data_IF_524695192533
#
_entry.id   IF_524695192533
#
_cell.length_a   1.000
_cell.length_b   1.000
_cell.length_c   1.000
_cell.angle_alpha   90.00
_cell.angle_beta   90.00
_cell.angle_gamma   90.00
#
_symmetry.space_group_name_H-M   'P 1'
#
loop_
_entity.id
_entity.type
_entity.pdbx_description
1 polymer ?
#
# COMPACT_ATOMS: atom_id res chain seq x y z
N UNK A 1 -0.05 -3.57 -26.50
CA UNK A 1 0.34 -2.28 -26.23
C UNK A 1 -0.54 -1.00 -27.50
N UNK A 2 0.00 -1.61 -28.07
CA UNK A 2 -0.62 -0.95 -29.65
C UNK A 2 -2.23 -0.49 -29.40
N UNK A 3 -3.39 -1.81 -29.36
CA UNK A 3 -4.49 -1.57 -29.17
C UNK A 3 -5.04 -0.56 -27.91
N UNK A 4 -4.27 -0.07 -27.13
CA UNK A 4 -4.42 0.51 -25.72
C UNK A 4 -4.25 1.83 -25.98
N UNK A 5 -3.40 2.06 -26.72
CA UNK A 5 -2.91 3.52 -27.02
C UNK A 5 -3.47 4.04 -28.74
N UNK A 6 -4.12 3.11 -29.23
CA UNK A 6 -5.02 3.35 -30.20
C UNK A 6 -6.54 3.38 -30.21
N UNK A 7 -7.11 3.20 -28.94
CA UNK A 7 -8.23 3.15 -28.58
C UNK A 7 -8.68 4.66 -28.07
N UNK A 8 -10.44 4.91 -28.92
CA UNK A 8 -11.21 6.37 -28.50
C UNK A 8 -11.51 6.58 -26.68
N UNK A 9 -10.96 5.59 -25.87
CA UNK A 9 -11.48 5.63 -24.28
C UNK A 9 -10.49 6.30 -24.07
N UNK A 10 -10.29 7.78 -23.70
CA UNK A 10 -8.79 8.47 -23.59
C UNK A 10 -8.40 7.62 -21.79
N UNK A 11 -9.28 7.46 -21.08
CA UNK A 11 -8.56 6.62 -19.49
C UNK A 11 -7.93 5.61 -20.58
N UNK A 12 -8.38 4.58 -21.19
CA UNK A 12 -7.54 3.52 -21.39
C UNK A 12 -6.35 3.94 -22.50
N UNK A 13 -6.12 5.02 -23.32
CA UNK A 13 -5.01 5.76 -23.62
C UNK A 13 -4.05 6.47 -22.25
N UNK A 14 -4.80 7.08 -21.61
CA UNK A 14 -3.67 7.28 -20.48
C UNK A 14 -3.04 6.03 -19.67
N UNK A 15 -3.88 5.16 -19.36
CA UNK A 15 -3.27 4.14 -18.45
C UNK A 15 -2.29 3.31 -19.33
N UNK A 16 -2.46 3.51 -20.81
CA UNK A 16 -1.13 2.72 -21.75
C UNK A 16 -0.04 3.67 -21.70
N UNK A 17 0.03 5.31 -21.62
CA UNK A 17 1.09 5.59 -21.96
C UNK A 17 1.70 5.53 -19.94
N UNK A 18 0.46 5.23 -18.88
CA UNK A 18 1.22 5.51 -17.84
C UNK A 18 1.89 4.14 -17.46
N UNK A 19 1.43 3.20 -17.77
CA UNK A 19 2.23 1.78 -17.68
C UNK A 19 3.32 1.74 -18.85
N UNK A 20 3.55 2.43 -19.80
CA UNK A 20 5.03 2.81 -20.69
C UNK A 20 5.68 3.92 -20.06
N UNK A 21 5.59 4.51 -19.59
CA UNK A 21 6.47 5.18 -18.50
C UNK A 21 6.76 4.38 -17.23
N UNK A 22 6.30 3.80 -16.23
CA UNK A 22 6.89 2.68 -15.31
C UNK A 22 6.90 1.86 -16.10
N UNK A 23 7.56 1.31 -17.69
CA UNK A 23 7.96 -0.20 -17.81
C UNK A 23 8.89 -0.51 -17.61
N UNK A 24 9.91 0.04 -17.04
CA UNK A 24 11.42 -0.82 -16.40
C UNK A 24 10.59 -0.94 -14.44
N UNK A 25 9.71 -0.45 -14.40
CA UNK A 25 9.64 -0.50 -12.37
C UNK A 25 8.82 -1.61 -12.22
N UNK A 26 7.73 -1.85 -13.20
CA UNK A 26 6.67 -3.24 -13.13
C UNK A 26 7.52 -4.38 -12.50
N UNK A 27 8.60 -4.96 -13.77
CA UNK A 27 9.40 -6.02 -13.25
C UNK A 27 9.36 -6.22 -11.77
N UNK A 28 10.34 -5.02 -11.01
CA UNK A 28 10.75 -4.61 -9.74
C UNK A 28 9.52 -4.76 -8.74
N UNK A 29 8.20 -4.67 -9.53
CA UNK A 29 7.26 -4.55 -8.06
C UNK A 29 7.14 -6.19 -8.07
N UNK A 30 7.68 -7.22 -9.10
CA UNK A 30 6.64 -8.50 -8.71
C UNK A 30 8.57 -9.51 -7.87
N UNK A 31 9.42 -8.74 -8.36
CA UNK A 31 10.91 -9.63 -7.51
C UNK A 31 10.45 -9.61 -6.08
N UNK A 32 9.89 -9.22 -4.83
CA UNK A 32 9.78 -9.32 -4.10
C UNK A 32 8.53 -10.61 -3.86
N UNK A 33 7.86 -10.68 -4.38
CA UNK A 33 6.65 -11.99 -4.65
C UNK A 33 5.79 -11.84 -3.82
N UNK A 34 5.69 -10.63 -3.65
CA UNK A 34 4.01 -10.55 -2.44
C UNK A 34 3.13 -10.24 -3.43
N UNK A 35 2.00 -11.17 -3.07
CA UNK A 35 0.69 -11.22 -4.16
C UNK A 35 -0.11 -9.66 -3.32
N UNK A 36 -0.69 -9.99 -4.58
CA UNK A 36 -1.63 -8.73 -4.96
C UNK A 36 -2.72 -8.72 -3.81
N UNK A 37 -2.92 -9.36 -3.04
CA UNK A 37 -3.89 -10.01 -1.99
C UNK A 37 -3.12 -9.53 -1.16
N UNK A 38 -1.96 -9.72 -0.19
CA UNK A 38 -1.32 -8.99 0.59
C UNK A 38 -0.89 -7.94 0.85
N UNK A 39 -0.17 -6.88 -0.31
CA UNK A 39 -0.86 -5.60 -0.49
C UNK A 39 -1.32 -4.91 -0.05
N UNK A 40 -2.97 -5.43 -0.68
CA UNK A 40 -4.26 -4.81 -0.38
C UNK A 40 -5.18 -4.90 1.12
N UNK A 41 -4.63 -5.79 1.40
CA UNK A 41 -4.53 -6.59 3.35
C UNK A 41 -3.55 -5.47 4.12
N UNK A 42 -2.45 -4.89 3.52
CA UNK A 42 -1.38 -3.87 4.30
C UNK A 42 -2.45 -2.64 3.92
N UNK A 43 -2.51 -2.10 2.28
CA UNK A 43 -3.31 -1.24 2.49
C UNK A 43 -4.36 -0.76 3.49
N UNK A 44 -5.46 -1.93 3.50
CA UNK A 44 -6.56 -1.72 4.21
C UNK A 44 -6.22 -1.57 5.90
N UNK A 45 -5.19 -2.31 6.24
CA UNK A 45 -4.82 -1.68 7.72
C UNK A 45 -4.18 -0.77 8.03
N UNK A 46 -3.62 0.37 7.05
CA UNK A 46 -3.14 1.12 7.14
C UNK A 46 -4.45 2.59 7.17
N UNK A 47 -5.50 2.47 5.90
CA UNK A 47 -6.47 3.07 5.99
C UNK A 47 -7.43 3.16 7.33
N UNK A 48 -7.40 1.90 8.12
CA UNK A 48 -7.79 1.92 9.07
C UNK A 48 -7.28 2.46 10.22
N UNK A 49 -6.04 2.35 9.78
CA UNK A 49 -4.85 3.26 11.30
C UNK A 49 -5.17 4.47 11.15
N UNK A 50 -5.18 5.44 10.17
CA UNK A 50 -5.55 6.53 9.61
C UNK A 50 -6.72 7.17 10.20
N UNK A 51 -7.46 6.43 10.01
CA UNK A 51 -9.07 6.41 10.66
C UNK A 51 -8.84 6.59 12.01
N UNK A 52 -8.17 6.08 12.38
CA UNK A 52 -8.47 5.70 13.86
C UNK A 52 -7.23 6.20 15.08
N UNK A 53 -6.45 6.78 13.79
CA UNK A 53 -5.47 8.12 14.43
C UNK A 53 -5.73 9.57 14.68
N UNK A 54 -6.89 9.58 13.93
CA UNK A 54 -7.60 11.55 14.08
C UNK A 54 -7.44 11.69 15.15
N UNK A 55 -6.67 13.01 15.49
CA UNK A 55 -6.34 13.86 16.66
C UNK A 55 -4.62 13.42 17.11
N UNK A 56 -4.24 12.78 16.23
CA UNK A 56 -2.73 12.73 16.37
C UNK A 56 -1.95 14.33 15.78
N UNK A 57 -1.59 14.54 16.73
CA UNK A 57 -0.67 16.02 16.32
C UNK A 57 0.14 16.24 15.29
N UNK A 58 1.36 14.65 15.24
CA UNK A 58 2.52 14.45 14.91
C UNK A 58 2.27 13.34 14.16
N UNK A 59 2.85 12.98 12.22
CA UNK A 59 2.62 12.35 11.58
C UNK A 59 3.65 11.36 11.86
N UNK A 60 4.53 11.51 12.47
CA UNK A 60 5.70 10.40 13.10
C UNK A 60 5.13 9.67 13.99
N UNK A 61 3.68 10.16 14.95
CA UNK A 61 2.98 9.38 15.84
C UNK A 61 2.20 8.08 14.67
N UNK A 62 1.88 8.46 13.63
CA UNK A 62 0.40 7.89 12.80
C UNK A 62 1.80 6.48 12.04
N UNK A 63 3.10 7.00 11.75
CA UNK A 63 4.21 6.03 10.92
C UNK A 63 4.40 5.08 12.33
N UNK A 64 4.78 5.55 13.14
CA UNK A 64 4.96 4.38 14.42
C UNK A 64 4.12 3.26 14.52
N UNK A 65 2.75 3.84 14.36
CA UNK A 65 1.56 2.78 14.77
C UNK A 65 1.12 2.33 13.18
N UNK A 66 1.24 2.51 12.14
CA UNK A 66 1.09 1.75 11.04
C UNK A 66 2.36 0.72 10.97
N UNK A 67 3.81 1.37 11.20
CA UNK A 67 4.59 0.36 11.57
C UNK A 67 4.60 -1.02 12.51
N UNK A 68 4.03 -0.51 13.64
CA UNK A 68 3.57 -1.28 15.30
C UNK A 68 2.78 -2.60 14.37
N UNK A 69 1.53 -2.10 13.91
CA UNK A 69 0.35 -3.09 13.16
C UNK A 69 0.98 -3.99 12.12
N UNK A 70 1.69 -3.06 11.05
CA UNK A 70 2.26 -4.18 9.70
C UNK A 70 3.61 -5.12 10.08
N UNK A 71 4.11 -4.64 11.27
CA UNK A 71 5.67 -5.12 10.97
C UNK A 71 5.21 -6.74 11.14
N UNK A 72 3.86 -7.23 11.91
CA UNK A 72 3.83 -8.80 12.28
C UNK A 72 4.36 -8.99 14.03
N UNK A 73 4.71 -8.00 14.66
CA UNK A 73 5.58 -8.37 15.60
C UNK A 73 4.41 -9.13 16.77
N UNK A 74 4.76 -10.02 17.69
CA UNK A 74 4.49 -10.77 18.22
C UNK A 74 4.26 -10.14 19.44
N UNK A 75 3.77 -9.09 19.80
CA UNK A 75 3.89 -8.17 21.22
C UNK A 75 2.86 -9.02 22.04
N UNK A 76 3.56 -9.48 23.22
CA UNK A 76 2.81 -10.40 24.51
C UNK A 76 2.55 -8.80 25.32
N UNK A 77 1.37 -8.36 25.37
CA UNK A 77 1.22 -7.35 26.90
C UNK A 77 1.63 -8.01 28.14
N UNK A 78 2.39 -7.47 29.23
CA UNK A 78 2.95 -7.92 30.42
C UNK A 78 1.50 -7.74 30.81
N UNK A 79 1.58 -9.32 31.53
CA UNK A 79 0.10 -9.80 32.00
C UNK A 79 -0.08 -8.89 33.90
N UNK A 80 -1.13 -8.33 33.71
CA UNK A 80 -0.86 -7.56 35.27
C UNK A 80 -1.21 -8.32 36.41
N UNK A 81 0.20 -7.67 36.74
CA UNK A 81 0.38 -8.35 38.26
C UNK A 81 -1.04 -8.01 39.36
N UNK A 82 -1.61 -9.01 39.58
CA UNK A 82 -2.59 -8.85 40.61
C UNK A 82 -2.06 -8.61 42.03
#
# INVERSE_FOLDING_TARGET
MFRASHSRIPEIVELSKKIRRRRPDIPRTIEPGCSSARLEAFDNRIKVTIRMAYGFHRVTNLIALIMLRCSGLDIRLPQPTI
#
